data_IF_901437422360
#
_entry.id   IF_901437422360
#
_cell.length_a   1.000
_cell.length_b   1.000
_cell.length_c   1.000
_cell.angle_alpha   90.00
_cell.angle_beta   90.00
_cell.angle_gamma   90.00
#
_symmetry.space_group_name_H-M   'P 1'
#
loop_
_entity.id
_entity.type
_entity.pdbx_description
1 polymer ?
#
# COMPACT_ATOMS: atom_id res chain seq x y z
N UNK A 1 -2.35 15.02 5.66
CA UNK A 1 -1.15 15.48 4.96
C UNK A 1 0.22 14.23 5.11
N UNK A 2 0.10 13.90 3.70
CA UNK A 2 0.77 12.50 4.07
C UNK A 2 2.62 12.66 4.12
N UNK A 3 2.78 11.81 4.46
CA UNK A 3 4.19 11.25 5.62
C UNK A 3 5.19 10.05 4.75
N UNK A 4 5.87 10.18 4.02
CA UNK A 4 6.53 8.69 4.01
C UNK A 4 7.21 7.73 5.50
N UNK A 5 6.45 7.20 5.85
CA UNK A 5 6.71 6.66 7.31
C UNK A 5 8.09 5.63 7.50
N UNK A 6 8.44 5.79 6.13
CA UNK A 6 10.01 4.78 6.28
C UNK A 6 11.28 6.17 6.35
N UNK A 7 10.71 7.21 5.78
CA UNK A 7 12.19 8.20 5.54
C UNK A 7 11.61 9.52 5.40
N UNK A 8 10.48 9.66 5.80
CA UNK A 8 9.71 11.41 6.34
C UNK A 8 9.82 12.19 5.21
N UNK A 9 9.34 11.80 3.75
CA UNK A 9 9.51 12.58 2.78
C UNK A 9 7.77 13.41 2.96
N UNK A 10 7.67 14.22 2.84
CA UNK A 10 6.60 15.37 2.68
C UNK A 10 5.88 15.72 1.33
N UNK A 11 6.95 15.78 0.79
CA UNK A 11 7.08 16.17 -0.73
C UNK A 11 5.13 15.23 -1.38
N UNK A 12 4.34 16.16 -1.46
CA UNK A 12 3.10 14.85 -2.49
C UNK A 12 3.48 14.46 -3.71
N UNK A 13 3.93 15.23 -4.45
CA UNK A 13 4.72 14.94 -6.09
C UNK A 13 5.63 13.99 -5.63
N UNK A 14 5.73 13.74 -4.52
CA UNK A 14 7.00 12.25 -4.61
C UNK A 14 6.20 11.03 -3.84
N UNK A 15 5.03 11.33 -3.54
CA UNK A 15 4.30 10.46 -2.94
C UNK A 15 3.40 9.92 -3.32
N UNK A 16 3.38 9.00 -4.29
CA UNK A 16 2.25 8.59 -5.42
C UNK A 16 1.36 7.53 -4.53
N UNK A 17 -0.13 7.32 -4.63
CA UNK A 17 -0.62 6.28 -4.16
C UNK A 17 -1.61 5.62 -5.32
N UNK A 18 -1.75 4.70 -5.40
CA UNK A 18 -2.15 3.64 -6.65
C UNK A 18 -3.20 3.11 -5.57
N UNK A 19 -4.42 2.90 -5.96
CA UNK A 19 -5.46 2.50 -6.27
C UNK A 19 -6.86 1.79 -7.22
N UNK A 20 -7.16 0.79 -6.75
CA UNK A 20 -8.17 0.26 -7.45
C UNK A 20 -9.33 0.68 -7.49
N UNK A 21 -10.12 1.77 -7.21
CA UNK A 21 -11.35 2.12 -6.33
C UNK A 21 -12.59 1.39 -6.76
N UNK A 22 -12.37 0.60 -8.01
CA UNK A 22 -13.87 -0.22 -8.74
C UNK A 22 -13.93 -1.74 -7.74
N UNK A 23 -12.57 -2.30 -7.72
CA UNK A 23 -12.53 -3.26 -7.43
C UNK A 23 -12.39 -3.59 -6.10
N UNK A 24 -11.50 -2.88 -5.10
CA UNK A 24 -11.12 -2.57 -3.44
C UNK A 24 -11.08 -1.00 -3.36
N UNK A 25 -12.23 -0.65 -3.32
CA UNK A 25 -12.29 1.19 -2.66
C UNK A 25 -11.88 1.02 -1.50
N UNK A 26 -11.44 -0.09 -0.41
CA UNK A 26 -10.94 0.11 0.63
C UNK A 26 -9.63 -0.26 0.69
N UNK A 27 -8.89 -0.59 -0.27
CA UNK A 27 -7.47 -0.65 -0.10
C UNK A 27 -6.71 0.82 -1.33
N UNK A 28 -5.72 1.19 -0.24
CA UNK A 28 -4.69 1.56 -1.29
C UNK A 28 -2.80 1.55 -1.16
N UNK A 29 -2.35 1.52 -2.11
CA UNK A 29 -0.87 1.38 -1.64
C UNK A 29 -0.46 2.86 -1.44
N UNK A 30 0.27 3.77 -0.48
CA UNK A 30 1.06 4.73 -0.51
C UNK A 30 2.32 4.73 -0.82
N UNK A 31 3.29 5.24 -1.14
CA UNK A 31 4.23 4.90 -2.12
C UNK A 31 5.13 5.97 -2.20
N UNK A 32 6.56 5.91 -1.72
CA UNK A 32 7.77 6.83 -2.02
C UNK A 32 8.45 6.77 -2.86
N UNK A 33 8.55 7.54 -3.74
CA UNK A 33 9.81 8.05 -5.04
C UNK A 33 10.82 8.29 -4.25
N UNK A 34 10.95 8.43 -2.71
CA UNK A 34 12.24 9.46 -1.99
C UNK A 34 13.46 8.05 -2.34
N UNK A 35 12.80 7.07 -1.31
CA UNK A 35 13.59 5.34 -0.76
C UNK A 35 12.63 4.09 -1.45
N UNK A 36 11.53 4.34 -2.43
CA UNK A 36 11.06 3.77 -3.30
C UNK A 36 10.51 2.64 -2.34
N UNK A 37 10.10 3.22 -1.45
CA UNK A 37 8.91 2.22 -0.19
C UNK A 37 7.61 2.55 -0.41
N UNK A 38 7.04 1.75 -0.22
CA UNK A 38 5.31 1.96 -0.10
C UNK A 38 4.51 0.76 1.09
N UNK A 39 4.05 1.13 1.59
CA UNK A 39 2.51 0.37 2.61
C UNK A 39 1.55 0.56 2.09
N UNK A 40 0.69 -0.55 2.37
CA UNK A 40 -0.53 -0.98 2.04
C UNK A 40 -1.36 -0.27 2.84
N UNK A 41 -2.35 0.59 3.07
CA UNK A 41 -3.47 1.18 3.91
C UNK A 41 -4.61 0.30 3.65
N UNK A 42 -5.47 0.30 4.63
CA UNK A 42 -6.73 -0.38 4.33
C UNK A 42 -7.93 0.60 5.12
N UNK A 43 -8.39 0.88 4.36
CA UNK A 43 -9.35 2.10 5.20
C UNK A 43 -10.93 1.55 5.71
N UNK A 44 -10.93 1.20 6.57
CA UNK A 44 -12.62 0.48 7.58
C UNK A 44 -13.65 1.17 7.61
N UNK A 45 -13.31 2.55 7.33
CA UNK A 45 -14.72 3.34 6.86
C UNK A 45 -15.58 3.16 5.83
N UNK A 46 -14.80 2.39 4.89
CA UNK A 46 -15.30 2.22 3.54
C UNK A 46 -15.91 0.54 3.65
N UNK A 47 -14.95 -0.36 4.31
CA UNK A 47 -15.52 -1.18 4.91
C UNK A 47 -15.73 -2.33 6.13
N UNK A 48 -15.98 -1.86 7.17
CA UNK A 48 -15.80 -2.06 8.22
C UNK A 48 -15.67 -3.60 8.94
N UNK A 49 -16.36 -4.17 8.23
CA UNK A 49 -15.76 -5.61 8.49
C UNK A 49 -14.83 -5.97 8.24
N UNK A 50 -13.52 -5.68 7.41
CA UNK A 50 -12.48 -5.84 6.70
C UNK A 50 -11.79 -6.25 7.98
N UNK A 51 -10.94 -7.48 7.36
CA UNK A 51 -10.24 -8.26 8.37
C UNK A 51 -8.85 -7.93 8.13
N UNK A 52 -7.80 -7.13 8.30
CA UNK A 52 -6.84 -7.30 7.63
C UNK A 52 -5.50 -8.47 7.01
N UNK A 53 -5.92 -9.28 7.82
CA UNK A 53 -5.14 -11.28 7.57
C UNK A 53 -5.90 -10.83 5.86
N UNK A 54 -7.63 -11.23 5.94
CA UNK A 54 -8.11 -11.70 4.30
C UNK A 54 -7.44 -10.47 3.33
N UNK A 55 -7.60 -9.37 4.25
CA UNK A 55 -7.10 -7.91 2.99
C UNK A 55 -5.44 -7.83 2.32
N UNK A 56 -4.74 -8.76 2.62
CA UNK A 56 -3.67 -8.53 2.47
C UNK A 56 -3.30 -9.92 1.40
N UNK A 57 -4.03 -10.94 1.07
CA UNK A 57 -4.57 -11.32 0.11
C UNK A 57 -5.37 -10.98 -1.27
N UNK A 58 -6.32 -9.73 -1.17
CA UNK A 58 -6.76 -9.46 -1.90
C UNK A 58 -6.10 -7.89 -2.34
N UNK A 59 -5.21 -7.80 -1.48
CA UNK A 59 -3.89 -6.83 -2.14
C UNK A 59 -3.34 -6.99 -2.64
N UNK A 60 -3.04 -8.35 -2.89
CA UNK A 60 -1.77 -9.04 -3.76
C UNK A 60 -2.07 -8.41 -5.04
N UNK A 61 -2.95 -7.93 -6.07
CA UNK A 61 -2.31 -7.07 -7.14
C UNK A 61 -1.95 -5.81 -7.23
N UNK A 62 -2.18 -5.27 -5.93
CA UNK A 62 -1.82 -4.04 -5.84
C UNK A 62 -0.32 -3.81 -5.15
N UNK A 63 0.32 -4.95 -4.95
CA UNK A 63 1.26 -5.72 -4.44
C UNK A 63 2.32 -5.32 -5.68
N UNK A 64 1.61 -6.44 -6.00
CA UNK A 64 2.32 -6.84 -7.54
C UNK A 64 3.04 -5.52 -7.79
N UNK A 65 1.65 -4.70 -8.66
CA UNK A 65 1.71 -3.42 -9.22
C UNK A 65 2.69 -2.66 -8.71
N UNK A 66 2.91 -2.22 -7.55
CA UNK A 66 3.99 -1.47 -7.09
C UNK A 66 5.40 -1.87 -6.98
N UNK A 67 5.30 -3.08 -7.07
CA UNK A 67 6.50 -4.19 -7.38
C UNK A 67 6.89 -3.88 -8.83
N UNK A 68 6.36 -4.27 -9.49
CA UNK A 68 6.95 -4.01 -10.82
C UNK A 68 6.91 -2.66 -11.18
N UNK A 69 6.45 -1.68 -10.63
CA UNK A 69 7.02 -0.31 -10.93
C UNK A 69 8.67 -0.23 -9.91
N UNK A 70 8.62 -1.05 -9.43
CA UNK A 70 10.57 -0.78 -8.93
C UNK A 70 10.37 -0.41 -7.29
N UNK A 71 8.78 -0.41 -6.57
CA UNK A 71 9.05 0.05 -4.90
C UNK A 71 8.95 -1.63 -4.53
N UNK A 72 9.53 -1.64 -3.27
CA UNK A 72 9.54 -1.96 -2.08
C UNK A 72 8.84 -2.20 -0.93
N UNK A 73 8.06 -3.16 -0.75
CA UNK A 73 7.32 -3.14 1.10
C UNK A 73 7.69 -2.60 2.02
N UNK A 74 7.26 -2.15 2.86
CA UNK A 74 8.06 -1.68 4.37
C UNK A 74 8.09 -2.81 5.26
N UNK A 75 6.82 -3.36 5.05
CA UNK A 75 6.88 -4.56 6.02
C UNK A 75 6.40 -5.57 5.21
N UNK A 76 7.18 -7.55 4.90
CA UNK A 76 6.87 -8.13 4.29
C UNK A 76 5.45 -8.45 4.34
N UNK A 77 4.64 -9.09 3.91
CA UNK A 77 3.56 -9.84 4.21
C UNK A 77 3.39 -10.94 5.25
N UNK A 78 2.28 -10.89 5.70
CA UNK A 78 2.74 -12.34 6.87
C UNK A 78 2.69 -13.68 6.30
N UNK A 79 2.37 -14.14 4.62
CA UNK A 79 2.53 -14.83 3.72
C UNK A 79 4.68 -15.16 3.41
N UNK A 80 5.15 -13.79 3.81
CA UNK A 80 6.74 -14.50 3.50
C UNK A 80 7.19 -15.56 4.88
N UNK A 81 6.58 -16.79 4.55
CA UNK A 81 7.35 -17.78 4.49
C UNK A 81 7.09 -18.55 3.96
N UNK A 82 8.01 -18.91 3.08
CA UNK A 82 8.55 -19.53 1.59
C UNK A 82 9.35 -18.95 1.38
#
# INVERSE_FOLDING_TARGET
RMTCVSCGEQTTARLPIFADTDRFPHLRADACQTCRRYIITVDLRKEPEAVPVVDELTALPLDLHAQELGFAKITPNLMAIG
#
